data_IF_616483869887
#
_entry.id   IF_616483869887
#
_cell.length_a   1.000
_cell.length_b   1.000
_cell.length_c   1.000
_cell.angle_alpha   90.00
_cell.angle_beta   90.00
_cell.angle_gamma   90.00
#
_symmetry.space_group_name_H-M   'P 1'
#
loop_
_entity.id
_entity.type
_entity.pdbx_description
1 polymer ?
#
# COMPACT_ATOMS: atom_id res chain seq x y z
N UNK A 1 -14.85 -25.86 6.52
CA UNK A 1 -14.40 -25.34 6.86
C UNK A 1 -13.66 -23.84 6.38
N UNK A 2 -13.60 -22.43 7.50
CA UNK A 2 -13.12 -21.25 7.24
C UNK A 2 -11.97 -21.32 6.74
N UNK A 3 -11.32 -20.92 5.55
CA UNK A 3 -9.97 -20.17 4.87
C UNK A 3 -10.16 -18.66 5.00
N UNK A 4 -8.98 -18.56 4.61
CA UNK A 4 -8.36 -17.26 3.98
C UNK A 4 -7.98 -17.14 2.64
N UNK A 5 -9.13 -15.77 2.20
CA UNK A 5 -8.96 -15.27 1.01
C UNK A 5 -7.93 -14.29 0.69
N UNK A 6 -7.38 -14.49 0.31
CA UNK A 6 -6.06 -13.11 0.31
C UNK A 6 -6.10 -12.33 -1.50
N UNK A 7 -6.86 -11.26 -1.55
CA UNK A 7 -6.65 -10.32 -2.49
C UNK A 7 -5.58 -9.54 -2.69
N UNK A 8 -4.35 -9.90 -3.50
CA UNK A 8 -3.35 -9.07 -3.54
C UNK A 8 -3.69 -7.99 -4.83
N UNK A 9 -3.98 -6.45 -4.81
CA UNK A 9 -3.85 -5.40 -5.89
C UNK A 9 -2.95 -4.63 -5.85
N UNK A 10 -1.95 -5.03 -6.98
CA UNK A 10 -0.44 -4.66 -7.48
C UNK A 10 -0.70 -3.10 -8.04
N UNK A 11 0.24 -2.30 -7.55
CA UNK A 11 0.62 -1.25 -8.22
C UNK A 11 0.45 -1.19 -9.89
N UNK A 12 0.57 0.09 -10.39
CA UNK A 12 0.37 0.07 -11.66
C UNK A 12 2.03 -0.16 -12.74
N UNK A 13 1.77 -0.52 -13.60
CA UNK A 13 3.11 -1.05 -14.52
C UNK A 13 3.84 -2.44 -13.74
N UNK A 14 3.34 -2.86 -12.55
CA UNK A 14 4.34 -4.51 -12.05
C UNK A 14 2.61 -5.02 -12.45
N UNK A 15 4.00 -6.45 -13.90
CA UNK A 15 2.90 -7.68 -13.85
C UNK A 15 3.39 -8.83 -13.01
N UNK A 16 4.11 -8.23 -12.13
CA UNK A 16 4.79 -9.49 -11.57
C UNK A 16 5.88 -10.38 -12.57
N UNK A 17 6.90 -10.77 -11.64
CA UNK A 17 8.06 -11.56 -12.35
C UNK A 17 8.10 -12.62 -12.41
N UNK A 18 8.24 -13.30 -13.42
CA UNK A 18 8.68 -14.54 -13.64
C UNK A 18 10.29 -14.75 -13.94
N UNK A 19 11.35 -13.64 -14.51
CA UNK A 19 12.74 -13.71 -14.23
C UNK A 19 13.38 -13.41 -12.60
N UNK A 20 14.06 -14.03 -12.42
CA UNK A 20 15.21 -13.51 -10.89
C UNK A 20 15.64 -12.01 -11.41
N UNK A 21 16.01 -11.04 -12.41
CA UNK A 21 16.40 -9.64 -12.13
C UNK A 21 15.09 -9.17 -12.41
N UNK A 22 13.69 -9.55 -12.37
CA UNK A 22 13.01 -8.49 -12.25
C UNK A 22 12.78 -7.72 -10.95
N UNK A 23 12.08 -6.30 -11.39
CA UNK A 23 11.84 -5.55 -10.22
C UNK A 23 10.25 -6.03 -9.92
N UNK A 24 10.46 -6.68 -8.22
CA UNK A 24 9.37 -7.03 -8.02
C UNK A 24 8.73 -5.84 -6.74
N UNK A 25 7.11 -6.04 -6.94
CA UNK A 25 6.72 -5.80 -6.01
C UNK A 25 6.40 -6.38 -3.97
N UNK A 26 6.65 -5.62 -3.16
CA UNK A 26 6.23 -6.53 -2.02
C UNK A 26 5.09 -7.03 -2.54
N UNK A 27 3.89 -6.90 -2.46
CA UNK A 27 2.49 -7.05 -3.28
C UNK A 27 2.71 -8.28 -3.56
N UNK A 28 3.84 -8.45 -4.98
CA UNK A 28 3.74 -9.55 -5.75
C UNK A 28 4.52 -10.69 -4.64
N UNK A 29 5.51 -10.63 -4.06
CA UNK A 29 6.70 -11.46 -3.30
C UNK A 29 5.60 -11.66 -2.30
N UNK A 30 4.74 -11.03 -1.75
CA UNK A 30 4.01 -11.90 -0.36
C UNK A 30 2.95 -12.70 -1.35
N UNK A 31 2.32 -12.22 -2.77
CA UNK A 31 1.68 -13.12 -3.13
C UNK A 31 2.13 -14.64 -3.36
N UNK A 32 3.32 -14.74 -4.25
CA UNK A 32 4.15 -16.11 -4.57
C UNK A 32 4.42 -16.70 -3.07
N UNK A 33 4.41 -16.26 -1.71
CA UNK A 33 5.15 -16.50 -0.89
C UNK A 33 4.07 -17.59 0.03
N UNK A 34 2.55 -16.79 -0.68
CA UNK A 34 1.14 -17.39 0.19
C UNK A 34 -0.03 -17.97 -0.48
N UNK A 35 0.17 -18.11 -2.21
CA UNK A 35 -0.60 -18.80 -3.08
C UNK A 35 -0.58 -20.67 -2.89
N UNK A 36 -1.54 -20.73 -3.66
CA UNK A 36 -1.88 -22.44 -3.98
C UNK A 36 -1.38 -22.99 -5.22
N UNK A 37 -0.75 -23.68 -5.15
CA UNK A 37 -0.43 -24.45 -6.76
C UNK A 37 0.43 -25.81 -6.03
N UNK A 38 0.78 -26.06 -7.78
CA UNK A 38 1.15 -27.81 -7.35
C UNK A 38 2.81 -27.75 -6.73
N UNK A 39 3.43 -26.17 -6.57
CA UNK A 39 4.53 -26.23 -6.16
C UNK A 39 4.70 -25.30 -4.72
N UNK A 40 3.43 -25.48 -4.31
CA UNK A 40 3.15 -24.86 -2.89
C UNK A 40 2.80 -25.75 -1.73
N UNK A 41 3.00 -25.52 -0.83
CA UNK A 41 2.98 -26.49 0.79
C UNK A 41 1.77 -25.98 1.12
N UNK A 42 1.26 -25.19 0.43
CA UNK A 42 -0.37 -24.72 1.75
C UNK A 42 -1.38 -25.21 0.78
N UNK A 43 -2.20 -25.52 1.59
CA UNK A 43 -3.57 -26.64 1.33
C UNK A 43 -4.68 -25.53 0.83
N UNK A 44 -4.91 -25.34 -0.72
CA UNK A 44 -6.00 -24.64 -1.03
C UNK A 44 -7.55 -24.69 -0.15
N UNK A 45 -7.35 -25.39 0.87
CA UNK A 45 -8.66 -25.42 1.70
C UNK A 45 -8.16 -25.01 2.42
N UNK A 46 -7.24 -24.18 3.07
CA UNK A 46 -7.01 -23.60 4.32
C UNK A 46 -6.58 -22.09 3.75
N UNK A 47 -6.30 -22.03 2.41
CA UNK A 47 -6.18 -20.39 2.18
C UNK A 47 -5.74 -20.41 0.86
N UNK A 48 -6.82 -19.54 -0.02
CA UNK A 48 -6.05 -19.17 -1.51
C UNK A 48 -5.85 -17.64 -1.56
N UNK A 49 -4.91 -17.57 -2.51
CA UNK A 49 -4.59 -16.42 -2.89
C UNK A 49 -4.74 -15.81 -4.19
N UNK A 50 -5.10 -14.74 -4.29
CA UNK A 50 -5.39 -14.18 -5.71
C UNK A 50 -5.07 -13.14 -5.89
N UNK A 51 -4.25 -12.72 -7.25
CA UNK A 51 -3.34 -12.13 -7.63
C UNK A 51 -4.29 -10.71 -8.71
N UNK A 52 -4.63 -9.92 -8.47
CA UNK A 52 -4.47 -9.03 -9.77
C UNK A 52 -3.56 -7.88 -9.97
N UNK A 53 -2.97 -7.75 -11.31
CA UNK A 53 -1.58 -7.15 -11.65
C UNK A 53 -2.26 -5.68 -11.91
N UNK A 54 -1.18 -5.25 -11.92
CA UNK A 54 -1.45 -3.51 -12.17
C UNK A 54 -1.65 -3.21 -13.59
N UNK A 55 -2.83 -1.70 -13.49
CA UNK A 55 -3.21 -1.01 -14.95
C UNK A 55 -1.95 -0.97 -15.68
N UNK A 56 -2.17 -1.28 -16.83
CA UNK A 56 -1.31 -0.49 -18.11
C UNK A 56 -0.16 -1.34 -18.39
N UNK A 57 0.07 -3.01 -18.50
CA UNK A 57 0.90 -3.74 -18.67
C UNK A 57 0.66 -3.76 -19.97
N UNK A 58 1.81 -3.19 -21.03
CA UNK A 58 1.74 -3.84 -22.68
C UNK A 58 2.47 -5.89 -22.55
N UNK A 59 2.40 -5.82 -23.79
CA UNK A 59 2.72 -7.73 -23.71
C UNK A 59 4.15 -7.60 -23.47
N UNK A 60 4.79 -8.18 -23.54
CA UNK A 60 6.08 -8.74 -22.96
C UNK A 60 7.06 -8.95 -23.83
N UNK A 61 8.20 -7.84 -23.86
CA UNK A 61 8.79 -7.97 -24.82
C UNK A 61 9.81 -6.41 -24.72
N UNK A 62 9.85 -5.35 -24.07
CA UNK A 62 10.59 -4.03 -24.28
C UNK A 62 10.40 -3.51 -23.30
N UNK A 63 11.63 -2.43 -22.67
CA UNK A 63 12.52 -1.09 -21.54
C UNK A 63 11.64 -1.45 -20.17
N UNK A 64 12.70 -1.06 -19.67
CA UNK A 64 12.61 -0.89 -18.38
C UNK A 64 11.58 -0.35 -17.47
N UNK A 65 11.13 -1.14 -16.61
CA UNK A 65 9.39 -1.01 -15.67
C UNK A 65 9.15 0.76 -15.34
N UNK A 66 10.42 1.89 -15.38
CA UNK A 66 10.26 2.84 -14.60
C UNK A 66 9.75 4.21 -15.41
N UNK A 67 10.53 4.06 -16.81
CA UNK A 67 9.49 4.64 -17.99
C UNK A 67 8.54 4.64 -18.19
N UNK A 68 7.42 3.52 -18.44
CA UNK A 68 6.52 3.09 -18.62
C UNK A 68 5.83 3.21 -17.86
N UNK A 69 6.08 3.38 -16.24
CA UNK A 69 5.07 3.69 -15.19
C UNK A 69 4.99 4.90 -15.45
N UNK A 70 5.62 6.82 -15.83
CA UNK A 70 5.22 7.51 -16.21
C UNK A 70 4.09 7.79 -17.03
N UNK A 71 3.91 6.93 -18.22
CA UNK A 71 3.57 6.98 -19.68
C UNK A 71 2.71 6.60 -18.94
N UNK A 72 2.40 5.49 -18.25
CA UNK A 72 1.16 4.64 -17.73
C UNK A 72 0.39 5.36 -16.81
N UNK A 73 0.57 6.45 -15.94
CA UNK A 73 0.42 7.08 -14.74
C UNK A 73 -0.40 8.50 -15.39
N UNK A 74 0.18 8.26 -16.39
CA UNK A 74 -0.36 9.70 -17.37
C UNK A 74 -1.81 9.83 -17.99
N UNK A 75 -2.19 8.15 -18.60
CA UNK A 75 -2.66 7.82 -19.70
C UNK A 75 -4.13 7.35 -18.70
N UNK A 76 -3.84 6.47 -17.88
CA UNK A 76 -4.69 5.63 -17.44
C UNK A 76 -5.55 6.61 -15.82
N UNK A 77 -6.22 7.57 -16.44
CA UNK A 77 -7.22 8.31 -15.09
C UNK A 77 -8.26 7.23 -14.83
N UNK A 78 -8.65 7.30 -14.11
CA UNK A 78 -9.92 6.83 -13.25
C UNK A 78 -10.76 5.39 -13.77
N UNK A 79 -10.79 5.27 -15.13
CA UNK A 79 -11.71 3.91 -15.26
C UNK A 79 -10.59 2.58 -15.21
N UNK A 80 -9.40 3.08 -14.69
CA UNK A 80 -8.40 1.93 -14.43
C UNK A 80 -8.30 1.35 -12.87
N UNK A 81 -8.95 2.79 -12.05
CA UNK A 81 -9.23 2.05 -10.62
C UNK A 81 -10.39 1.40 -11.12
N UNK A 82 -11.40 2.00 -11.05
CA UNK A 82 -13.23 1.39 -10.61
C UNK A 82 -12.96 -0.20 -11.28
N UNK A 83 -12.24 -0.57 -12.76
CA UNK A 83 -12.13 -1.98 -13.26
C UNK A 83 -11.18 -3.21 -12.55
N UNK A 84 -10.01 -1.99 -11.91
CA UNK A 84 -9.56 -3.02 -11.02
C UNK A 84 -10.34 -3.52 -9.69
N UNK A 85 -11.16 -2.64 -9.14
CA UNK A 85 -11.85 -2.64 -8.03
C UNK A 85 -12.84 -4.15 -8.62
N UNK A 86 -13.37 -4.02 -9.50
CA UNK A 86 -14.44 -4.92 -9.74
C UNK A 86 -13.62 -6.28 -10.34
N UNK A 87 -12.53 -5.70 -10.87
CA UNK A 87 -11.42 -7.38 -11.22
C UNK A 87 -11.11 -8.36 -9.47
N UNK A 88 -11.28 -7.18 -8.93
CA UNK A 88 -10.39 -8.02 -7.15
C UNK A 88 -11.99 -8.60 -6.90
N UNK A 89 -13.17 -7.75 -7.14
CA UNK A 89 -14.40 -8.43 -6.43
C UNK A 89 -15.04 -9.82 -6.97
N UNK A 90 -15.10 -9.80 -8.83
CA UNK A 90 -15.16 -11.12 -9.16
C UNK A 90 -14.39 -12.15 -9.07
N UNK A 91 -13.10 -11.90 -8.23
CA UNK A 91 -12.08 -12.75 -8.22
C UNK A 91 -12.83 -13.55 -6.36
N UNK A 92 -13.08 -12.27 -5.43
CA UNK A 92 -13.63 -12.43 -4.18
C UNK A 92 -14.83 -13.40 -4.66
N UNK A 93 -16.12 -12.98 -5.30
CA UNK A 93 -17.27 -13.06 -5.02
C UNK A 93 -17.11 -14.71 -5.89
N UNK A 94 -16.24 -15.47 -6.41
CA UNK A 94 -15.73 -16.35 -6.98
C UNK A 94 -16.09 -17.93 -5.95
N UNK A 95 -15.26 -17.40 -5.70
CA UNK A 95 -14.48 -18.63 -4.09
C UNK A 95 -15.06 -18.05 -3.26
N UNK A 96 -15.64 -17.30 -2.78
CA UNK A 96 -15.86 -16.75 -1.13
C UNK A 96 -17.00 -17.77 -0.81
N UNK A 97 -17.27 -18.17 0.70
CA UNK A 97 -18.22 -18.91 1.34
C UNK A 97 -17.86 -18.46 2.82
N UNK A 98 -19.25 -18.37 3.84
CA UNK A 98 -19.69 -17.88 4.23
C UNK A 98 -19.09 -18.31 5.50
N UNK A 99 -18.33 -17.32 6.14
CA UNK A 99 -16.77 -17.92 7.37
C UNK A 99 -16.08 -17.40 6.95
N UNK A 100 -15.91 -17.59 5.71
CA UNK A 100 -14.07 -17.64 5.16
C UNK A 100 -13.72 -15.79 5.71
N UNK A 101 -12.29 -15.84 5.93
CA UNK A 101 -11.90 -14.41 6.10
C UNK A 101 -10.81 -13.64 4.93
N UNK A 102 -11.49 -12.69 4.75
CA UNK A 102 -10.63 -11.51 3.80
C UNK A 102 -9.99 -10.62 4.03
N UNK A 103 -8.50 -11.11 3.29
CA UNK A 103 -7.25 -10.21 3.14
C UNK A 103 -7.07 -9.44 1.90
N UNK A 104 -7.41 -8.13 2.08
CA UNK A 104 -6.92 -7.31 1.48
C UNK A 104 -5.54 -6.60 1.35
N UNK A 105 -4.27 -7.05 0.46
CA UNK A 105 -3.45 -6.40 0.50
C UNK A 105 -3.20 -5.53 -1.06
N UNK A 106 -2.11 -4.33 -0.92
CA UNK A 106 -2.25 -3.60 -1.89
C UNK A 106 -0.85 -2.55 -1.92
N UNK A 107 -0.67 -2.27 -2.96
CA UNK A 107 0.93 -1.19 -3.03
C UNK A 107 0.14 -0.03 -4.24
N UNK A 108 0.39 1.11 -3.94
CA UNK A 108 0.53 2.03 -4.46
C UNK A 108 -0.85 2.73 -4.78
N UNK A 109 -1.56 2.51 -6.11
CA UNK A 109 -3.08 2.44 -6.68
C UNK A 109 -4.13 1.15 -6.57
N UNK A 110 -3.09 0.08 -6.20
CA UNK A 110 -3.76 -1.12 -5.39
C UNK A 110 -3.70 -0.85 -4.11
N UNK A 111 -3.04 -0.17 -3.43
CA UNK A 111 -3.23 0.06 -1.98
C UNK A 111 -4.91 0.73 -1.79
N UNK A 112 -5.53 1.83 -3.20
CA UNK A 112 -5.87 2.55 -2.74
C UNK A 112 -7.47 1.38 -3.17
N UNK A 113 -6.93 0.68 -4.51
CA UNK A 113 -8.01 -0.35 -4.80
C UNK A 113 -8.30 -0.87 -3.58
N UNK A 114 -7.48 -1.68 -2.97
CA UNK A 114 -7.93 -2.43 -1.44
C UNK A 114 -8.63 -1.69 -0.53
N UNK A 115 -8.55 -0.27 -0.29
CA UNK A 115 -9.74 0.19 0.14
C UNK A 115 -11.06 0.37 -0.04
N UNK A 116 -10.79 0.84 -1.87
CA UNK A 116 -12.06 1.06 -2.57
C UNK A 116 -13.01 -0.94 -2.72
N UNK A 117 -11.93 -1.40 -2.04
CA UNK A 117 -12.68 -2.80 -2.39
C UNK A 117 -13.89 -3.15 -0.80
N UNK A 118 -12.56 -2.82 0.16
CA UNK A 118 -13.27 -3.03 1.36
C UNK A 118 -14.44 -1.67 1.86
N UNK A 119 -14.85 -0.65 0.84
CA UNK A 119 -15.96 -0.14 1.03
C UNK A 119 -17.31 -0.55 0.52
N UNK A 120 -16.76 -1.34 -0.96
CA UNK A 120 -18.01 -1.89 -1.58
C UNK A 120 -18.04 -3.48 -0.57
N UNK A 121 -17.34 -3.82 0.24
CA UNK A 121 -17.62 -5.02 0.64
C UNK A 121 -18.47 -4.69 1.95
N UNK A 122 -18.64 -3.36 2.87
CA UNK A 122 -18.86 -3.01 3.75
C UNK A 122 -20.64 -2.18 3.26
N UNK A 123 -20.18 -2.06 2.28
CA UNK A 123 -21.96 -1.67 2.23
C UNK A 123 -22.42 -2.51 1.30
N UNK A 124 -22.22 -3.06 0.26
CA UNK A 124 -22.92 -4.36 -0.50
C UNK A 124 -22.38 -5.52 -0.32
N UNK A 125 -21.74 -6.26 0.53
CA UNK A 125 -21.47 -7.12 1.28
C UNK A 125 -20.91 -8.51 -0.24
N UNK A 126 -21.35 -10.02 0.27
CA UNK A 126 -20.84 -10.80 -1.05
C UNK A 126 -22.05 -11.50 -1.60
N UNK A 127 -22.81 -11.05 -2.88
CA UNK A 127 -24.38 -11.83 -3.51
C UNK A 127 -24.01 -13.07 -3.53
N UNK A 128 -25.39 -13.53 -2.93
CA UNK A 128 -25.56 -15.34 -3.11
C UNK A 128 -26.68 -16.20 -4.19
N UNK A 129 -27.27 -14.81 -4.62
CA UNK A 129 -28.40 -15.05 -5.69
C UNK A 129 -28.84 -14.20 -6.42
N UNK A 130 -29.45 -14.79 -7.70
CA UNK A 130 -29.74 -13.71 -8.30
C UNK A 130 -30.58 -13.12 -8.23
N UNK A 131 -31.21 -11.89 -8.75
CA UNK A 131 -32.75 -11.11 -8.08
C UNK A 131 -33.50 -12.07 -8.87
N UNK A 132 -33.67 -12.53 -9.50
CA UNK A 132 -35.03 -13.51 -9.68
C UNK A 132 -34.93 -14.44 -8.90
N UNK A 133 -33.85 -14.79 -7.99
CA UNK A 133 -34.23 -16.18 -6.04
C UNK A 133 -33.50 -17.29 -7.12
N UNK A 134 -32.80 -17.58 -8.31
CA UNK A 134 -31.80 -18.39 -8.85
C UNK A 134 -30.73 -18.43 -7.86
N UNK A 135 -29.52 -19.32 -8.01
CA UNK A 135 -28.20 -19.64 -7.21
C UNK A 135 -27.30 -18.51 -8.27
N UNK A 136 -26.47 -17.94 -7.35
CA UNK A 136 -25.66 -17.15 -8.33
C UNK A 136 -24.75 -17.98 -9.56
N UNK A 137 -24.86 -17.09 -11.10
CA UNK A 137 -23.93 -17.80 -11.37
C UNK A 137 -22.89 -17.40 -11.45
N UNK A 138 -21.65 -18.48 -11.57
CA UNK A 138 -20.10 -18.45 -11.41
C UNK A 138 -19.91 -18.32 -13.02
N UNK A 139 -20.86 -17.83 -13.86
CA UNK A 139 -19.85 -17.79 -15.29
C UNK A 139 -18.99 -16.39 -15.42
N UNK A 140 -18.34 -16.62 -15.59
CA UNK A 140 -17.38 -14.71 -15.97
C UNK A 140 -17.95 -13.44 -16.17
N UNK A 141 -18.82 -13.34 -17.05
CA UNK A 141 -20.05 -12.37 -17.58
C UNK A 141 -20.48 -11.82 -16.72
N UNK A 142 -21.45 -12.74 -15.95
CA UNK A 142 -22.52 -13.19 -14.82
C UNK A 142 -21.75 -12.39 -13.66
N UNK A 143 -20.46 -12.91 -13.11
CA UNK A 143 -19.65 -12.14 -12.44
C UNK A 143 -19.37 -11.04 -12.11
N UNK A 144 -19.15 -10.43 -13.39
CA UNK A 144 -18.50 -9.27 -13.92
C UNK A 144 -19.70 -8.34 -13.98
N UNK A 145 -20.97 -8.34 -14.57
CA UNK A 145 -22.36 -7.74 -14.52
C UNK A 145 -22.77 -7.34 -12.99
N UNK A 146 -22.33 -8.56 -11.97
CA UNK A 146 -23.00 -8.60 -10.32
C UNK A 146 -22.05 -7.48 -9.68
N UNK A 147 -20.62 -7.91 -10.08
CA UNK A 147 -19.47 -7.17 -9.82
C UNK A 147 -19.67 -5.78 -10.03
N UNK A 148 -19.89 -5.41 -11.32
CA UNK A 148 -20.04 -3.67 -11.56
C UNK A 148 -21.13 -3.19 -11.05
N UNK A 149 -22.43 -3.59 -10.82
CA UNK A 149 -23.35 -3.15 -10.16
C UNK A 149 -23.24 -2.68 -8.75
N UNK A 150 -22.66 -3.85 -8.27
CA UNK A 150 -21.85 -3.68 -7.02
C UNK A 150 -20.76 -2.35 -6.34
N UNK A 151 -20.15 -2.19 -7.42
CA UNK A 151 -19.18 -1.31 -7.51
C UNK A 151 -19.52 -0.24 -7.84
N UNK A 152 -20.81 0.23 -8.44
CA UNK A 152 -21.40 1.30 -9.03
C UNK A 152 -22.33 1.76 -7.94
N UNK A 153 -22.72 1.11 -7.19
CA UNK A 153 -23.48 1.40 -5.71
C UNK A 153 -22.44 2.49 -5.19
N UNK A 154 -21.60 2.77 -5.17
CA UNK A 154 -20.41 3.52 -4.46
C UNK A 154 -19.26 4.18 -5.30
N UNK A 155 -19.33 4.14 -6.63
CA UNK A 155 -18.21 4.57 -7.40
C UNK A 155 -18.74 4.64 -9.24
N UNK A 156 -19.94 5.44 -8.77
CA UNK A 156 -20.34 5.93 -10.42
C UNK A 156 -20.05 7.38 -10.77
N UNK A 157 -20.23 7.21 -12.12
CA UNK A 157 -19.55 8.32 -13.27
C UNK A 157 -20.30 9.83 -12.61
N UNK A 158 -20.21 11.20 -12.62
CA UNK A 158 -20.92 12.11 -12.60
C UNK A 158 -21.90 12.86 -11.35
N UNK A 159 -21.58 12.33 -10.02
CA UNK A 159 -22.59 12.36 -9.14
C UNK A 159 -21.48 12.68 -7.90
N UNK A 160 -21.98 13.33 -7.20
CA UNK A 160 -21.47 13.56 -5.78
C UNK A 160 -21.61 12.62 -5.06
N UNK A 161 -20.48 12.20 -4.31
CA UNK A 161 -20.73 11.00 -3.15
C UNK A 161 -21.73 11.47 -1.98
N UNK A 162 -23.08 10.73 -2.08
CA UNK A 162 -24.15 11.38 -0.97
C UNK A 162 -23.68 9.83 -0.22
N UNK A 163 -24.46 9.56 1.08
CA UNK A 163 -23.78 8.35 1.75
C UNK A 163 -25.05 8.02 1.67
N UNK A 164 -26.04 9.00 1.83
CA UNK A 164 -27.98 8.30 1.63
C UNK A 164 -27.83 7.81 0.38
N UNK A 165 -27.14 8.06 -0.55
CA UNK A 165 -27.69 7.55 -1.80
C UNK A 165 -27.17 6.34 -1.85
N UNK A 166 -25.81 6.18 -1.76
CA UNK A 166 -24.97 4.87 -1.56
C UNK A 166 -25.63 3.83 -0.65
N UNK A 167 -26.03 4.41 0.66
CA UNK A 167 -26.81 3.54 1.21
C UNK A 167 -28.08 2.67 0.58
N UNK A 168 -28.79 3.70 0.67
CA UNK A 168 -30.05 3.62 -0.50
C UNK A 168 -29.77 2.50 -1.61
N UNK A 169 -28.57 2.29 -2.49
CA UNK A 169 -28.15 1.88 -3.53
C UNK A 169 -27.70 0.45 -3.13
N UNK A 170 -26.70 0.73 -2.07
CA UNK A 170 -26.50 -1.33 -1.43
C UNK A 170 -27.12 -1.84 -0.65
N UNK A 171 -28.46 -0.82 -0.01
CA UNK A 171 -29.30 -1.73 0.17
C UNK A 171 -30.29 -2.49 -0.29
N UNK A 172 -30.80 -1.77 -1.61
CA UNK A 172 -31.19 -2.31 -2.31
C UNK A 172 -30.26 -3.57 -3.22
N UNK A 173 -29.13 -3.46 -3.86
CA UNK A 173 -28.28 -4.60 -4.00
C UNK A 173 -28.12 -5.62 -3.30
N UNK A 174 -27.85 -5.44 -1.79
CA UNK A 174 -28.14 -6.49 -0.61
C UNK A 174 -29.43 -7.28 -0.90
N UNK A 175 -30.70 -6.60 -1.00
CA UNK A 175 -31.80 -7.29 -0.76
C UNK A 175 -31.97 -8.30 -2.46
N UNK A 176 -31.99 -7.82 -3.48
CA UNK A 176 -32.19 -8.34 -4.48
C UNK A 176 -30.85 -9.58 -4.74
N UNK A 177 -29.68 -9.11 -4.36
CA UNK A 177 -28.97 -10.43 -4.42
C UNK A 177 -28.38 -11.47 -3.33
N UNK A 178 -29.47 -11.21 -2.15
CA UNK A 178 -29.59 -11.85 -1.19
C UNK A 178 -28.69 -11.80 -0.22
N UNK A 179 -27.45 -10.71 -0.31
CA UNK A 179 -26.18 -10.35 0.02
C UNK A 179 -26.16 -10.67 1.27
N UNK A 180 -24.64 -11.75 1.46
CA UNK A 180 -23.95 -11.83 3.39
C UNK A 180 -23.43 -10.48 3.40
N UNK A 181 -23.74 -9.69 4.31
CA UNK A 181 -23.02 -8.32 4.85
C UNK A 181 -22.21 -8.61 6.01
N UNK A 182 -21.23 -7.71 6.66
CA UNK A 182 -20.65 -7.38 7.76
C UNK A 182 -19.82 -8.36 8.32
N UNK A 183 -19.31 -8.08 9.55
CA UNK A 183 -18.32 -9.59 10.17
C UNK A 183 -18.51 -10.61 10.32
N UNK A 184 -20.09 -10.25 11.04
CA UNK A 184 -20.76 -11.88 11.62
C UNK A 184 -20.72 -12.68 10.31
N UNK A 185 -21.11 -12.53 9.11
CA UNK A 185 -20.88 -13.31 8.30
C UNK A 185 -19.29 -13.72 7.28
N UNK A 186 -18.68 -13.12 7.78
CA UNK A 186 -17.11 -13.11 7.35
C UNK A 186 -17.21 -12.35 6.00
N UNK A 187 -18.23 -11.43 5.54
CA UNK A 187 -18.58 -10.83 4.20
C UNK A 187 -17.85 -9.55 4.09
N UNK A 188 -16.87 -8.86 5.22
CA UNK A 188 -15.89 -7.66 5.63
C UNK A 188 -14.32 -8.18 5.17
N UNK A 189 -13.53 -7.12 5.12
CA UNK A 189 -12.33 -7.24 5.41
C UNK A 189 -11.95 -7.16 6.48
N UNK A 190 -11.34 -8.75 6.79
CA UNK A 190 -10.65 -9.28 7.89
C UNK A 190 -9.30 -8.40 8.15
N UNK A 191 -8.70 -8.15 7.33
CA UNK A 191 -7.42 -7.72 7.71
C UNK A 191 -7.50 -6.99 5.82
N UNK A 192 -6.33 -5.41 6.44
CA UNK A 192 -6.18 -4.80 5.31
C UNK A 192 -4.37 -4.29 5.25
N UNK A 193 -3.97 -4.64 4.53
CA UNK A 193 -2.59 -3.96 4.15
C UNK A 193 -2.09 -3.90 3.13
N UNK A 194 -1.48 -2.34 4.13
CA UNK A 194 -1.14 -1.26 2.32
C UNK A 194 0.30 -0.71 2.24
N UNK A 195 0.69 -0.48 1.42
CA UNK A 195 2.19 0.16 1.29
C UNK A 195 1.85 1.88 0.24
N UNK A 196 2.07 2.58 0.98
CA UNK A 196 2.05 3.52 0.95
C UNK A 196 0.99 4.44 -0.26
N UNK A 197 -0.15 4.25 0.29
CA UNK A 197 -1.34 4.37 -0.71
C UNK A 197 -1.16 5.55 -1.48
N UNK A 198 -1.09 6.50 -2.91
CA UNK A 198 -1.22 7.18 -3.35
C UNK A 198 -2.29 7.41 -3.85
N UNK A 199 -3.13 8.44 -4.59
CA UNK A 199 -4.37 8.70 -4.54
C UNK A 199 -3.13 9.03 -6.50
N UNK A 200 -4.48 8.53 -7.59
CA UNK A 200 -4.31 8.66 -8.89
C UNK A 200 -3.47 10.28 -9.25
N UNK A 201 -2.90 10.37 -10.25
CA UNK A 201 -2.07 11.49 -10.55
C UNK A 201 -2.99 12.13 -11.40
N UNK A 202 -3.36 13.86 -10.89
CA UNK A 202 -4.18 14.32 -12.05
C UNK A 202 -6.20 14.42 -12.01
N UNK A 203 -6.15 13.28 -11.31
CA UNK A 203 -7.66 13.14 -10.91
C UNK A 203 -8.57 14.23 -10.23
N UNK A 204 -8.06 14.82 -9.06
CA UNK A 204 -8.15 16.04 -8.42
C UNK A 204 -8.43 17.32 -8.85
N UNK A 205 -7.73 17.63 -10.12
CA UNK A 205 -7.60 18.95 -10.93
C UNK A 205 -9.31 18.92 -11.95
N UNK A 206 -9.49 17.55 -12.21
CA UNK A 206 -10.53 17.18 -12.78
C UNK A 206 -12.15 16.80 -12.21
N UNK A 207 -11.77 16.32 -11.00
CA UNK A 207 -13.00 15.99 -10.36
C UNK A 207 -12.65 15.92 -8.74
N UNK A 208 -12.69 17.23 -8.36
CA UNK A 208 -11.98 17.76 -6.45
C UNK A 208 -12.63 16.50 -5.71
N UNK A 209 -14.65 16.38 -5.90
CA UNK A 209 -15.00 15.63 -5.19
C UNK A 209 -14.91 14.26 -5.20
N UNK A 210 -14.28 13.79 -5.90
CA UNK A 210 -13.69 12.10 -6.47
C UNK A 210 -12.22 11.78 -5.39
N UNK A 211 -11.85 12.84 -5.17
CA UNK A 211 -10.72 13.09 -5.30
C UNK A 211 -10.46 11.35 -4.39
N UNK A 212 -10.30 11.39 -2.81
CA UNK A 212 -9.88 10.45 -1.87
C UNK A 212 -11.30 10.13 -1.38
N UNK A 213 -11.56 8.75 -1.38
CA UNK A 213 -12.19 8.17 -0.61
C UNK A 213 -11.34 7.37 0.80
N UNK A 214 -11.59 9.05 1.51
CA UNK A 214 -10.83 8.94 3.04
C UNK A 214 -11.40 7.30 4.06
N UNK A 215 -12.75 7.13 3.19
CA UNK A 215 -13.46 6.33 4.28
C UNK A 215 -12.82 5.08 4.89
N UNK A 216 -12.56 4.67 5.54
CA UNK A 216 -12.26 3.39 6.26
C UNK A 216 -13.34 2.83 6.96
N UNK A 217 -13.70 1.46 6.50
CA UNK A 217 -14.67 0.84 6.42
C UNK A 217 -14.95 0.36 8.08
N UNK A 218 -15.78 0.63 8.53
CA UNK A 218 -16.17 0.20 9.86
C UNK A 218 -15.92 -0.96 10.71
N UNK A 219 -16.48 -2.03 9.76
CA UNK A 219 -16.32 -3.27 10.14
C UNK A 219 -14.95 -4.24 9.58
N UNK A 220 -13.41 -3.39 8.83
CA UNK A 220 -12.53 -4.25 9.19
C UNK A 220 -12.07 -4.16 10.57
N UNK A 221 -11.27 -5.82 10.35
CA UNK A 221 -11.00 -5.70 11.81
C UNK A 221 -9.85 -5.45 11.93
N UNK A 222 -8.85 -5.60 11.43
CA UNK A 222 -7.12 -5.09 11.59
C UNK A 222 -6.98 -4.23 10.31
N UNK A 223 -6.18 -2.94 10.50
CA UNK A 223 -5.59 -2.79 8.71
C UNK A 223 -3.91 -2.21 9.43
N UNK A 224 -3.06 -2.25 8.25
CA UNK A 224 -2.32 -1.88 8.41
C UNK A 224 -1.30 -1.09 7.18
N UNK A 225 -0.96 0.19 7.31
CA UNK A 225 -0.77 1.19 6.65
C UNK A 225 0.82 1.36 6.87
N UNK A 226 1.86 0.89 5.86
CA UNK A 226 3.37 1.68 5.78
C UNK A 226 3.66 2.76 5.08
N UNK A 227 4.08 3.68 5.48
CA UNK A 227 4.14 4.79 4.19
C UNK A 227 5.56 5.48 4.30
N UNK A 228 6.10 6.04 3.18
CA UNK A 228 6.75 6.88 2.93
C UNK A 228 7.37 7.77 3.65
N UNK A 229 8.68 7.90 4.17
CA UNK A 229 8.88 9.90 4.86
C UNK A 229 9.81 10.16 3.54
N UNK A 230 10.51 9.42 2.44
CA UNK A 230 11.12 10.05 2.09
C UNK A 230 10.56 10.27 0.37
N UNK A 231 9.45 9.94 0.29
CA UNK A 231 8.54 10.35 -1.28
C UNK A 231 8.59 11.87 -1.49
N UNK A 232 9.34 11.57 -2.13
CA UNK A 232 9.55 13.94 -2.32
C UNK A 232 8.89 14.10 -3.93
N UNK A 233 7.93 13.20 -4.49
CA UNK A 233 7.15 13.76 -5.47
C UNK A 233 6.26 14.80 -5.66
N UNK A 234 5.59 15.89 -5.91
CA UNK A 234 4.25 16.78 -5.37
C UNK A 234 3.01 16.06 -5.43
N UNK A 235 3.23 15.13 -6.91
CA UNK A 235 1.83 14.70 -6.89
C UNK A 235 1.85 13.53 -6.84
N UNK A 236 2.98 12.84 -5.74
CA UNK A 236 2.53 11.35 -4.97
C UNK A 236 1.76 11.35 -3.55
N UNK A 237 1.10 12.59 -3.71
CA UNK A 237 0.26 12.83 -2.51
C UNK A 237 -0.36 11.48 -1.80
N UNK A 238 -0.25 11.40 -0.52
CA UNK A 238 -0.61 9.88 0.52
C UNK A 238 -1.91 10.30 0.36
N UNK A 239 -2.01 8.96 0.58
CA UNK A 239 -4.31 8.78 1.00
C UNK A 239 -3.68 8.61 2.18
N UNK A 240 -4.49 9.52 3.19
CA UNK A 240 -4.35 9.36 4.21
C UNK A 240 -5.63 8.47 4.81
N UNK A 241 -5.47 7.56 5.46
CA UNK A 241 -6.60 6.85 6.19
C UNK A 241 -7.49 7.90 7.40
N UNK A 242 -8.73 7.54 7.61
CA UNK A 242 -9.39 8.42 8.38
C UNK A 242 -9.42 10.10 8.10
N UNK A 243 -10.74 10.97 8.61
CA UNK A 243 -10.80 12.22 8.26
C UNK A 243 -9.85 12.32 10.38
N UNK A 244 -10.13 13.71 10.49
CA UNK A 244 -9.09 14.37 11.57
C UNK A 244 -10.18 13.88 13.10
N UNK A 245 -11.04 13.07 13.00
CA UNK A 245 -11.72 12.15 14.18
C UNK A 245 -11.44 10.73 13.79
N UNK A 246 -10.45 10.90 14.87
CA UNK A 246 -10.20 9.06 15.18
C UNK A 246 -11.57 8.35 15.08
N UNK A 247 -11.56 7.17 14.55
CA UNK A 247 -12.45 6.21 14.97
C UNK A 247 -11.93 5.43 15.81
N UNK A 248 -12.48 5.87 17.11
CA UNK A 248 -12.15 5.17 18.26
C UNK A 248 -12.65 3.50 18.53
N UNK A 249 -11.84 2.68 18.24
CA UNK A 249 -12.19 1.45 18.52
C UNK A 249 -12.30 0.76 19.97
N UNK A 250 -12.97 -0.14 20.19
CA UNK A 250 -13.25 -0.35 21.47
C UNK A 250 -11.94 -1.22 21.73
N UNK A 251 -11.14 -0.74 23.00
CA UNK A 251 -9.46 -1.06 23.84
C UNK A 251 -10.29 -2.61 24.37
N UNK A 252 -9.14 -3.19 23.54
CA UNK A 252 -9.24 -5.11 23.37
C UNK A 252 -7.61 -5.12 24.22
N UNK A 253 -7.53 -5.35 25.08
CA UNK A 253 -6.36 -5.34 25.88
C UNK A 253 -5.30 -6.13 25.93
N UNK A 254 -6.19 -7.44 25.15
CA UNK A 254 -5.23 -8.76 24.59
C UNK A 254 -5.25 -9.09 23.25
N UNK A 255 -5.41 -7.76 22.31
CA UNK A 255 -5.25 -7.82 20.73
C UNK A 255 -4.89 -6.69 20.07
N UNK A 256 -3.93 -7.04 19.18
CA UNK A 256 -3.27 -6.23 18.19
C UNK A 256 -4.43 -4.90 18.48
N UNK A 257 -3.23 -3.86 17.81
CA UNK A 257 -4.20 -2.26 17.73
C UNK A 257 -5.09 -2.97 16.54
N UNK A 258 -5.96 -2.37 16.67
CA UNK A 258 -7.25 -2.56 15.25
C UNK A 258 -6.51 -2.03 13.25
N UNK A 259 -5.99 -0.85 14.27
CA UNK A 259 -5.13 -0.13 12.99
C UNK A 259 -3.81 0.81 13.15
N UNK A 260 -3.39 0.52 12.78
CA UNK A 260 -1.95 0.89 12.65
C UNK A 260 -1.26 1.35 11.52
N UNK A 261 -0.68 2.83 11.38
CA UNK A 261 -0.04 3.41 10.54
C UNK A 261 1.82 3.89 10.76
N UNK A 262 2.11 3.02 9.68
CA UNK A 262 3.45 3.14 10.46
C UNK A 262 4.47 3.92 9.09
N UNK A 263 5.50 4.50 9.72
CA UNK A 263 6.43 5.49 8.48
C UNK A 263 8.07 4.74 8.62
N UNK A 264 8.39 4.63 7.66
CA UNK A 264 9.81 3.58 6.93
C UNK A 264 10.33 4.86 6.64
N UNK A 265 12.13 4.89 6.75
CA UNK A 265 12.91 5.55 5.82
C UNK A 265 12.85 5.16 4.21
N UNK A 266 12.99 5.98 2.98
CA UNK A 266 13.15 5.60 1.53
C UNK A 266 11.72 5.67 1.24
N UNK A 267 11.70 6.15 -0.74
CA UNK A 267 10.85 6.56 -1.33
C UNK A 267 9.34 5.41 -1.43
N UNK A 268 8.75 5.93 -2.31
CA UNK A 268 7.67 5.23 -2.85
C UNK A 268 7.30 4.03 -2.72
N UNK A 269 8.96 3.29 -3.70
CA UNK A 269 9.38 2.31 -4.35
C UNK A 269 10.02 1.46 -3.33
N UNK A 270 10.95 2.81 -2.42
CA UNK A 270 11.57 1.51 -1.20
C UNK A 270 10.30 1.07 -0.27
N UNK A 271 9.27 1.51 -0.32
CA UNK A 271 8.66 0.88 1.19
C UNK A 271 7.72 -0.52 0.35
N UNK A 272 6.92 -0.29 -1.22
CA UNK A 272 6.65 -1.10 -1.78
C UNK A 272 7.17 -2.05 -2.74
N UNK A 273 8.48 -2.07 -2.87
CA UNK A 273 9.02 -2.60 -3.63
C UNK A 273 9.28 -2.00 -4.84
N UNK A 274 9.69 -2.60 -5.97
CA UNK A 274 9.59 -2.25 -7.54
C UNK A 274 11.31 -1.62 -7.62
N UNK A 275 11.79 -1.88 -7.24
CA UNK A 275 13.54 -1.92 -7.66
C UNK A 275 14.08 -3.63 -7.61
N UNK A 276 15.10 -3.51 -8.67
CA UNK A 276 16.11 -4.68 -8.71
C UNK A 276 16.61 -5.14 -7.15
N UNK A 277 16.08 -6.40 -7.05
CA UNK A 277 16.14 -7.39 -5.64
C UNK A 277 18.13 -7.12 -4.67
N UNK A 278 18.98 -6.53 -5.42
CA UNK A 278 19.92 -5.50 -4.64
C UNK A 278 20.19 -4.62 -4.05
N UNK A 279 19.16 -3.67 -4.57
CA UNK A 279 18.72 -2.44 -3.89
C UNK A 279 17.05 -2.58 -3.34
N UNK A 280 16.86 -3.50 -2.76
CA UNK A 280 15.49 -3.33 -2.46
C UNK A 280 16.20 -3.73 -0.83
N UNK A 281 16.66 -3.13 0.12
CA UNK A 281 17.11 -3.92 1.21
C UNK A 281 16.11 -2.93 2.03
N UNK A 282 15.64 -1.58 1.72
CA UNK A 282 14.36 -0.86 2.34
C UNK A 282 12.95 -1.55 2.33
N UNK A 283 12.72 -1.95 1.03
CA UNK A 283 11.08 -2.43 1.03
C UNK A 283 11.42 -4.12 1.21
N UNK A 284 12.54 -4.86 2.02
CA UNK A 284 12.64 -5.98 2.28
C UNK A 284 12.09 -5.69 4.13
N UNK A 285 12.49 -4.10 4.36
CA UNK A 285 12.23 -4.42 5.77
C UNK A 285 10.27 -4.48 6.23
N UNK A 286 10.30 -3.59 5.23
CA UNK A 286 8.17 -3.48 4.83
C UNK A 286 7.69 -4.72 5.21
N UNK A 287 8.54 -5.41 4.01
CA UNK A 287 7.76 -6.86 3.97
C UNK A 287 8.22 -7.98 4.93
N UNK A 288 9.21 -7.81 5.44
CA UNK A 288 9.99 -8.74 7.20
C UNK A 288 8.42 -8.52 8.13
N UNK A 289 8.40 -7.06 7.91
CA UNK A 289 7.67 -6.10 9.10
C UNK A 289 6.04 -6.89 9.03
N UNK A 290 5.17 -6.85 7.54
CA UNK A 290 4.73 -7.52 7.25
C UNK A 290 3.92 -8.60 7.79
N UNK A 291 5.09 -9.28 7.09
CA UNK A 291 5.07 -11.06 7.16
C UNK A 291 5.25 -11.22 8.97
N UNK A 292 6.15 -10.91 9.57
CA UNK A 292 5.81 -10.74 10.99
C UNK A 292 4.50 -10.78 11.50
N UNK A 293 3.66 -9.81 11.11
CA UNK A 293 2.73 -9.07 11.84
C UNK A 293 1.46 -10.14 11.71
N UNK A 294 1.11 -10.94 9.96
CA UNK A 294 0.52 -11.45 9.82
C UNK A 294 0.60 -12.94 9.90
N UNK A 295 1.94 -13.66 10.73
CA UNK A 295 2.17 -14.97 10.67
C UNK A 295 2.22 -15.07 12.05
N UNK A 296 2.49 -14.17 13.28
CA UNK A 296 3.21 -13.91 14.59
C UNK A 296 2.27 -13.22 15.17
N UNK A 297 1.73 -12.24 14.81
CA UNK A 297 0.79 -11.01 15.97
C UNK A 297 -0.69 -10.76 15.61
N UNK A 298 -0.93 -11.55 14.27
CA UNK A 298 -2.25 -11.70 14.85
C UNK A 298 -2.79 -12.97 14.94
N UNK A 299 -4.08 -12.97 15.81
CA UNK A 299 -4.83 -14.23 16.67
C UNK A 299 -4.42 -14.97 15.82
N UNK A 300 -4.56 -16.71 16.50
CA UNK A 300 -3.89 -17.67 15.70
C UNK A 300 -4.92 -18.40 14.55
N UNK A 301 -5.97 -17.67 15.05
CA UNK A 301 -7.42 -18.32 13.77
C UNK A 301 -7.58 -17.46 12.46
N UNK A 302 -6.00 -16.17 12.31
CA UNK A 302 -6.39 -15.24 11.91
C UNK A 302 -5.41 -15.12 10.79
N UNK A 303 -4.27 -16.18 11.60
CA UNK A 303 -2.54 -15.91 10.93
C UNK A 303 -2.54 -16.62 9.20
N UNK A 304 -1.88 -16.08 8.87
CA UNK A 304 -1.76 -16.48 7.13
C UNK A 304 -0.33 -16.93 6.92
N UNK A 305 -1.08 -18.35 6.43
CA UNK A 305 0.34 -19.05 5.77
C UNK A 305 0.97 -18.51 5.01
N UNK A 306 2.21 -18.62 4.93
CA UNK A 306 3.64 -18.48 4.40
C UNK A 306 4.40 -19.02 3.82
N UNK A 307 4.66 -19.56 2.17
CA UNK A 307 5.66 -20.19 2.44
C UNK A 307 6.96 -19.13 2.15
N UNK A 308 7.59 -19.52 3.49
CA UNK A 308 9.53 -18.59 3.73
C UNK A 308 10.37 -19.11 2.74
N UNK A 309 9.87 -20.36 1.83
CA UNK A 309 11.21 -20.61 1.12
C UNK A 309 11.33 -19.97 -0.02
N UNK A 310 9.76 -19.57 -0.67
CA UNK A 310 9.74 -18.87 -2.13
C UNK A 310 10.49 -16.82 -1.17
N UNK A 311 10.78 -16.46 -0.23
CA UNK A 311 10.95 -15.30 0.06
C UNK A 311 12.62 -15.47 0.75
N UNK A 312 12.90 -14.33 -0.33
CA UNK A 312 14.67 -14.32 0.43
C UNK A 312 15.03 -12.34 0.38
N UNK A 313 14.46 -12.16 1.73
CA UNK A 313 14.39 -10.72 2.22
C UNK A 313 15.93 -10.48 2.85
N UNK A 314 16.25 -9.62 3.02
CA UNK A 314 17.64 -8.65 3.52
C UNK A 314 17.65 -7.26 3.88
N UNK A 315 16.69 -7.45 4.67
CA UNK A 315 16.60 -6.36 5.12
C UNK A 315 17.62 -5.44 6.14
N UNK A 316 17.65 -4.13 5.71
CA UNK A 316 18.98 -3.03 6.42
C UNK A 316 18.68 -1.85 6.14
N UNK A 317 18.97 -0.98 7.57
CA UNK A 317 18.57 -0.20 7.65
C UNK A 317 19.34 0.97 7.26
N UNK A 318 20.67 0.63 6.63
CA UNK A 318 21.51 1.15 6.09
C UNK A 318 21.37 0.98 4.00
N UNK A 319 20.53 0.22 4.09
CA UNK A 319 20.31 0.11 2.72
C UNK A 319 20.36 1.36 1.57
N UNK A 320 20.25 1.33 0.24
CA UNK A 320 20.45 2.32 -0.23
C UNK A 320 18.78 2.92 -0.54
N UNK A 321 18.86 4.33 -0.50
CA UNK A 321 17.51 4.61 -0.63
C UNK A 321 17.58 5.82 -1.78
N UNK A 322 15.93 5.48 -2.79
CA UNK A 322 15.97 6.03 -4.52
C UNK A 322 15.46 7.35 -4.11
N UNK A 323 15.99 8.42 -4.76
CA UNK A 323 15.22 9.97 -5.06
C UNK A 323 15.03 9.69 -6.62
N UNK A 324 13.42 9.36 -7.12
CA UNK A 324 12.95 9.52 -8.30
C UNK A 324 12.46 11.00 -8.71
N UNK A 325 12.74 11.85 -7.77
CA UNK A 325 12.43 13.47 -8.30
C UNK A 325 13.78 13.55 -9.43
N UNK A 326 14.73 12.79 -9.24
CA UNK A 326 16.14 12.81 -10.61
C UNK A 326 16.24 11.86 -11.25
N UNK A 327 15.21 11.01 -11.57
CA UNK A 327 15.76 10.00 -12.58
C UNK A 327 15.19 10.83 -14.12
N UNK A 328 16.74 11.07 -14.79
CA UNK A 328 16.64 11.41 -16.33
C UNK A 328 16.33 10.32 -17.29
N UNK A 329 15.11 10.87 -17.86
CA UNK A 329 14.77 9.87 -18.96
C UNK A 329 15.55 10.26 -20.61
N UNK A 330 16.34 9.35 -20.82
CA UNK A 330 17.15 9.64 -22.50
C UNK A 330 17.90 10.90 -22.85
N UNK A 331 18.32 11.25 -22.00
CA UNK A 331 19.24 12.73 -21.95
C UNK A 331 18.21 14.14 -22.02
N UNK A 332 17.32 14.00 -21.73
CA UNK A 332 16.20 15.16 -20.53
C UNK A 332 15.57 14.36 -19.52
N UNK A 333 16.40 15.32 -18.34
CA UNK A 333 16.25 15.25 -16.91
C UNK A 333 14.30 15.98 -17.04
N UNK A 334 13.62 14.90 -16.86
CA UNK A 334 12.62 15.49 -16.29
C UNK A 334 12.55 15.54 -14.84
N UNK A 335 12.26 16.69 -14.26
CA UNK A 335 12.44 17.09 -12.88
C UNK A 335 11.09 17.09 -12.28
N UNK A 336 10.65 16.08 -11.37
CA UNK A 336 9.60 16.12 -10.61
C UNK A 336 9.34 17.39 -9.86
N UNK A 337 8.25 17.84 -9.66
CA UNK A 337 8.26 19.00 -8.56
C UNK A 337 8.20 18.58 -7.02
N UNK A 338 9.54 18.94 -6.18
CA UNK A 338 9.88 18.40 -4.88
C UNK A 338 8.83 18.91 -3.77
N UNK A 339 8.54 18.16 -3.06
CA UNK A 339 7.33 18.26 -1.85
C UNK A 339 7.97 17.18 -0.75
N UNK A 340 8.10 17.41 0.75
CA UNK A 340 8.12 16.94 1.69
C UNK A 340 7.12 16.32 2.15
N UNK A 341 7.26 15.14 2.36
CA UNK A 341 5.56 14.69 3.35
C UNK A 341 5.40 15.36 4.26
N UNK A 342 4.14 15.10 4.19
CA UNK A 342 3.45 15.68 5.56
C UNK A 342 3.34 14.29 6.87
N UNK A 343 4.38 14.50 7.28
CA UNK A 343 4.28 13.46 8.35
C UNK A 343 4.36 13.87 9.41
N UNK A 344 3.44 13.45 10.60
CA UNK A 344 3.25 14.41 11.90
C UNK A 344 4.25 14.49 12.68
N UNK A 345 4.13 15.36 13.26
CA UNK A 345 5.48 15.58 14.34
C UNK A 345 5.12 14.41 15.60
N UNK A 346 3.66 13.84 15.74
CA UNK A 346 3.71 11.96 16.53
C UNK A 346 3.84 10.83 15.63
N UNK A 347 3.89 11.01 14.70
CA UNK A 347 3.76 10.08 13.87
C UNK A 347 4.50 8.52 14.39
N UNK A 348 4.01 7.27 14.52
CA UNK A 348 4.83 6.10 14.74
C UNK A 348 5.90 5.94 13.54
N UNK A 349 7.18 5.61 14.02
CA UNK A 349 8.35 5.64 13.36
C UNK A 349 8.73 4.49 13.48
N UNK A 350 9.02 3.52 12.76
CA UNK A 350 9.73 1.94 12.42
C UNK A 350 11.07 2.42 13.20
N UNK A 351 11.06 1.25 14.01
CA UNK A 351 12.65 1.62 14.55
C UNK A 351 14.09 1.69 14.07
N UNK A 352 13.79 1.04 12.57
CA UNK A 352 15.14 1.25 11.58
C UNK A 352 15.11 2.57 11.41
N UNK A 353 14.21 3.38 10.91
CA UNK A 353 13.86 5.02 11.09
C UNK A 353 14.97 5.36 12.18
N UNK A 354 14.97 5.55 13.16
CA UNK A 354 15.96 5.75 14.70
C UNK A 354 17.03 5.13 14.09
N UNK A 355 17.49 3.94 13.96
CA UNK A 355 18.80 3.44 13.35
C UNK A 355 19.47 4.02 12.15
N UNK A 356 18.89 4.46 11.42
CA UNK A 356 19.09 5.15 9.78
C UNK A 356 18.93 6.50 10.44
N UNK A 357 19.47 6.99 11.36
CA UNK A 357 19.42 8.80 11.73
C UNK A 357 20.22 8.58 12.49
N UNK A 358 20.87 7.43 12.91
CA UNK A 358 21.53 7.64 14.42
C UNK A 358 23.00 7.35 13.28
N UNK A 359 23.20 6.49 12.15
CA UNK A 359 24.22 6.29 11.32
C UNK A 359 24.96 7.75 11.01
N UNK A 360 26.24 7.83 11.18
CA UNK A 360 26.94 8.64 10.35
C UNK A 360 27.00 9.24 8.80
N UNK A 361 26.84 7.95 8.04
CA UNK A 361 26.35 7.88 6.85
C UNK A 361 25.74 7.08 6.11
N UNK A 362 24.59 7.35 5.42
CA UNK A 362 24.27 6.34 4.53
C UNK A 362 24.41 6.38 3.10
N UNK A 363 23.72 5.08 2.12
CA UNK A 363 23.50 5.51 0.59
C UNK A 363 22.13 6.41 0.56
N UNK A 364 22.93 7.54 -0.12
CA UNK A 364 21.34 7.88 -0.99
C UNK A 364 21.82 7.71 -2.84
N UNK A 365 20.47 7.57 -3.15
CA UNK A 365 20.89 7.64 -4.74
C UNK A 365 22.15 8.27 -5.30
N UNK A 366 22.19 9.33 -5.07
CA UNK A 366 23.15 10.40 -5.71
C UNK A 366 24.30 10.70 -4.93
N UNK A 367 24.04 10.14 -3.21
CA UNK A 367 25.15 10.88 -2.38
C UNK A 367 25.14 10.41 -1.43
N UNK A 368 26.55 10.45 -0.56
CA UNK A 368 26.73 9.17 0.98
C UNK A 368 27.06 10.23 1.98
N UNK A 369 25.80 10.09 3.05
CA UNK A 369 25.56 11.09 4.33
C UNK A 369 24.73 10.90 5.05
N UNK A 370 24.67 11.60 6.35
CA UNK A 370 23.69 11.34 6.96
C UNK A 370 22.40 11.41 7.15
N UNK A 371 21.51 10.89 6.97
CA UNK A 371 20.07 10.32 6.64
C UNK A 371 19.33 11.88 7.98
N UNK A 372 18.96 12.80 7.15
CA UNK A 372 18.26 13.67 7.59
C UNK A 372 17.25 14.46 6.83
N UNK A 373 16.24 13.80 6.59
CA UNK A 373 15.06 14.22 5.93
C UNK A 373 13.97 15.38 6.78
N UNK A 374 13.76 16.06 5.66
CA UNK A 374 13.07 17.91 6.33
C UNK A 374 11.87 17.26 7.38
N UNK A 375 10.87 15.99 6.34
CA UNK A 375 9.75 15.85 6.88
C UNK A 375 9.67 15.36 8.18
N UNK A 376 11.02 15.43 8.89
CA UNK A 376 11.63 14.44 10.35
C UNK A 376 11.63 15.96 11.07
N UNK A 377 11.95 16.79 10.41
CA UNK A 377 12.94 18.12 11.11
C UNK A 377 11.66 18.36 12.59
N UNK A 378 10.70 18.39 12.71
CA UNK A 378 9.61 18.56 13.57
C UNK A 378 9.24 17.51 15.07
N UNK A 379 9.60 16.51 14.48
CA UNK A 379 9.19 15.12 14.38
C UNK A 379 9.66 14.55 16.35
N UNK A 380 8.50 14.59 16.77
CA UNK A 380 8.90 15.10 18.86
C UNK A 380 10.48 13.97 18.73
N UNK A 381 10.07 12.90 18.75
CA UNK A 381 11.53 11.98 18.91
C UNK A 381 12.41 12.02 17.84
N UNK A 382 12.55 12.20 17.34
CA UNK A 382 13.85 12.41 15.77
C UNK A 382 14.00 13.55 15.62
N UNK A 383 13.99 14.49 15.98
CA UNK A 383 14.25 15.89 15.95
C UNK A 383 15.49 16.49 16.71
N UNK A 384 16.01 15.49 17.81
CA UNK A 384 17.51 15.00 18.61
C UNK A 384 18.23 15.23 17.58
N UNK A 385 18.45 14.33 16.38
CA UNK A 385 18.94 13.81 15.71
C UNK A 385 19.76 15.20 14.60
N UNK A 386 18.85 16.41 14.83
CA UNK A 386 19.13 17.54 13.70
C UNK A 386 19.29 18.51 14.58
N UNK A 387 19.54 18.46 15.93
CA UNK A 387 20.08 19.07 16.61
C UNK A 387 21.61 19.03 17.00
N UNK A 388 21.88 17.79 17.14
CA UNK A 388 23.53 17.14 17.10
C UNK A 388 24.08 17.44 16.16
N UNK A 389 23.63 17.57 15.05
CA UNK A 389 24.58 18.00 13.70
C UNK A 389 25.29 19.93 13.53
N UNK A 390 23.99 20.16 13.89
CA UNK A 390 23.99 21.95 14.13
C UNK A 390 24.87 22.40 15.42
N UNK A 391 25.20 21.67 16.42
CA UNK A 391 26.66 21.62 17.54
C UNK A 391 27.33 21.22 16.81
N UNK A 392 27.79 20.13 16.08
CA UNK A 392 28.67 19.45 15.50
C UNK A 392 29.43 20.60 14.45
N UNK A 393 28.70 21.80 13.53
CA UNK A 393 28.97 22.34 12.83
C UNK A 393 29.60 23.62 13.23
N UNK A 394 29.07 24.27 14.42
CA UNK A 394 29.00 25.52 15.71
C UNK A 394 31.00 25.49 15.50
N UNK A 395 31.34 24.24 16.27
CA UNK A 395 32.37 23.47 17.03
C UNK A 395 33.40 23.96 15.41
N UNK A 396 32.93 23.26 14.06
CA UNK A 396 33.82 23.06 13.26
C UNK A 396 34.14 24.60 12.71
N UNK A 397 33.34 25.67 12.58
CA UNK A 397 33.41 27.02 12.26
C UNK A 397 33.96 27.59 13.26
N UNK A 398 33.81 27.55 14.53
CA UNK A 398 34.83 27.93 15.56
C UNK A 398 36.52 27.73 15.60
N UNK A 399 36.78 26.28 15.25
CA UNK A 399 38.19 26.02 14.93
C UNK A 399 38.73 26.50 13.62
N UNK A 400 37.93 26.89 13.16
CA UNK A 400 38.51 27.57 11.40
C UNK A 400 38.73 28.94 11.67
N UNK A 401 38.04 29.44 12.58
CA UNK A 401 38.12 31.58 12.74
C UNK A 401 39.24 31.28 13.50
N UNK A 402 40.15 30.84 14.02
CA UNK A 402 41.06 31.04 14.88
C UNK A 402 42.53 31.30 13.48
N UNK A 403 42.92 33.26 13.41
CA UNK A 403 44.06 33.60 12.84
C UNK A 403 45.57 32.84 13.94
N UNK A 404 46.17 31.88 13.07
CA UNK A 404 47.40 32.00 13.58
C UNK A 404 48.36 33.12 13.73
N UNK A 405 48.33 34.34 14.52
CA UNK A 405 49.25 35.08 14.72
C UNK A 405 50.51 34.19 15.11
N UNK A 406 51.84 33.50 14.31
CA UNK A 406 53.30 33.75 14.56
C UNK A 406 53.73 34.48 13.76
N UNK A 407 54.17 35.70 13.45
CA UNK A 407 55.67 36.78 12.98
C UNK A 407 56.78 35.61 12.99
N UNK A 408 57.67 35.77 12.22
CA UNK A 408 58.89 35.00 12.34
C UNK A 408 60.07 36.54 13.08
N UNK A 409 60.70 35.76 14.06
CA UNK A 409 62.23 36.55 13.84
C UNK A 409 63.18 35.64 13.51
#
# INVERSE_FOLDING_TARGET
MTKNILVFADGTGNEGGLLPDESRTNVYKLYRATRTGPDSIIDPKQQLALYVSGIGTPAPGHSSGWSRLKETLQQMFGFGITKKIIDCYVALIGVWEPGDRIYLFGFSRGAYTARCLSHVLEVCGIPRSEPNGNSLSLDPKSLRRVAKEAVSCVYWLGMPRDGVEIDKRAGQFRISYKSDAGRAAGASAYFIAIWDAVAAIGWQRFFPDWAYDRHFASDVQYARHLQSIDEGRKDFKRVPWGGSGTVKWPDRQDEPEQFDQIWFAGNHADIGGSYPENESRLSDITLAWMIDFITQKMPEAGRVLVDKTMLRLYPSADGMMHDECMVGMGGTSLHWSKAARDVPDTAQLHETVYERLAMKAVRNYTSFGPYRPVALQRHQRAKVFFEATSSGNANLQAEVKSPSNASPR
#
